data_IF_934163893062
#
_entry.id   IF_934163893062
#
_cell.length_a   1.000
_cell.length_b   1.000
_cell.length_c   1.000
_cell.angle_alpha   90.00
_cell.angle_beta   90.00
_cell.angle_gamma   90.00
#
_symmetry.space_group_name_H-M   'P 1'
#
loop_
_entity.id
_entity.type
_entity.pdbx_description
1 polymer ?
#
# COMPACT_ATOMS: atom_id res chain seq x y z
N UNK A 1 7.02 -4.11 7.39
CA UNK A 1 7.04 -4.36 8.87
C UNK A 1 8.93 -4.03 9.11
N UNK A 2 8.89 -2.95 10.59
CA UNK A 2 10.81 -2.53 10.48
C UNK A 2 11.19 -3.77 11.01
N UNK A 3 12.54 -4.09 10.97
CA UNK A 3 13.53 -4.95 11.36
C UNK A 3 13.47 -4.87 13.01
N UNK A 4 13.37 -6.28 13.27
CA UNK A 4 13.14 -6.48 14.91
C UNK A 4 14.61 -6.50 15.47
N UNK A 5 15.69 -6.35 15.02
CA UNK A 5 17.04 -5.84 15.42
C UNK A 5 17.25 -4.76 15.70
N UNK A 6 16.22 -3.83 15.46
CA UNK A 6 16.65 -2.08 15.16
C UNK A 6 16.42 -2.11 16.54
N UNK A 7 14.94 -2.83 17.46
CA UNK A 7 14.47 -2.28 18.45
C UNK A 7 14.95 -3.30 19.49
N UNK A 8 15.95 -4.40 19.08
CA UNK A 8 16.31 -4.74 20.39
C UNK A 8 18.08 -4.51 20.48
N UNK A 9 18.49 -3.52 19.22
CA UNK A 9 19.81 -3.08 19.74
C UNK A 9 19.51 -1.57 19.92
N UNK A 10 18.20 -0.62 19.83
CA UNK A 10 18.06 0.65 19.92
C UNK A 10 16.49 1.21 19.96
N UNK A 11 15.88 0.58 21.26
CA UNK A 11 14.75 0.99 20.64
C UNK A 11 14.45 2.22 20.65
N UNK A 12 14.78 3.32 22.06
CA UNK A 12 14.58 4.56 21.72
C UNK A 12 14.86 5.41 20.62
N UNK A 13 15.89 5.42 19.79
CA UNK A 13 16.35 5.68 18.81
C UNK A 13 15.10 5.52 17.56
N UNK A 14 14.30 3.87 17.59
CA UNK A 14 13.16 3.81 16.86
C UNK A 14 11.88 4.71 17.39
N UNK A 15 11.90 4.40 18.85
CA UNK A 15 10.75 5.44 19.40
C UNK A 15 10.42 7.15 18.93
N UNK A 16 12.01 7.71 19.04
CA UNK A 16 11.72 8.95 18.77
C UNK A 16 11.65 9.50 17.16
N UNK A 17 12.40 8.70 16.22
CA UNK A 17 11.74 8.33 15.09
C UNK A 17 10.41 8.62 14.44
N UNK A 18 9.88 7.43 15.18
CA UNK A 18 8.45 7.29 14.85
C UNK A 18 6.97 8.03 15.40
N UNK A 19 8.16 8.76 16.30
CA UNK A 19 7.10 9.79 17.39
C UNK A 19 7.19 10.84 16.47
N UNK A 20 8.29 11.76 15.10
CA UNK A 20 7.96 12.88 14.23
C UNK A 20 6.86 12.26 13.38
N UNK A 21 5.89 11.22 13.52
CA UNK A 21 4.99 10.83 12.74
C UNK A 21 3.66 10.98 13.21
N UNK A 22 3.61 11.51 14.55
CA UNK A 22 2.83 10.83 15.29
C UNK A 22 1.92 9.65 16.05
N UNK A 23 2.96 8.76 16.02
CA UNK A 23 2.72 7.44 16.19
C UNK A 23 4.30 7.30 17.71
N UNK A 24 2.93 7.07 18.79
CA UNK A 24 3.88 6.85 20.17
C UNK A 24 4.12 5.58 20.10
N UNK A 25 4.58 4.89 20.53
CA UNK A 25 5.37 3.30 20.68
C UNK A 25 5.36 2.63 22.03
N UNK A 26 4.99 1.80 22.21
CA UNK A 26 4.62 1.10 23.67
C UNK A 26 6.33 0.43 23.70
N UNK A 27 7.25 1.44 24.19
CA UNK A 27 8.54 0.67 24.36
C UNK A 27 8.35 -0.59 25.27
N UNK A 28 7.76 -0.04 26.91
CA UNK A 28 7.60 -1.04 27.86
C UNK A 28 6.71 -2.53 27.59
N UNK A 29 5.98 -2.49 26.75
CA UNK A 29 5.36 -3.68 26.03
C UNK A 29 5.82 -4.28 25.87
N UNK A 30 7.00 -3.99 24.42
CA UNK A 30 8.28 -4.40 23.59
C UNK A 30 9.10 -4.68 24.68
N UNK A 31 9.43 -4.41 25.27
CA UNK A 31 10.65 -5.14 26.49
C UNK A 31 10.11 -5.84 27.44
N UNK A 32 8.83 -5.74 27.61
CA UNK A 32 8.24 -6.88 28.09
C UNK A 32 7.82 -8.27 27.67
N UNK A 33 7.54 -8.03 26.51
CA UNK A 33 7.49 -9.00 25.25
C UNK A 33 8.62 -9.95 25.51
N UNK A 34 10.16 -9.26 24.76
CA UNK A 34 11.34 -9.52 24.31
C UNK A 34 12.28 -10.25 25.79
N UNK A 35 11.72 -9.72 27.20
CA UNK A 35 12.04 -10.05 27.91
C UNK A 35 11.88 -11.12 28.76
N UNK A 36 10.21 -11.27 28.79
CA UNK A 36 9.88 -12.66 28.58
C UNK A 36 10.17 -14.17 27.74
N UNK A 37 10.58 -13.51 25.94
CA UNK A 37 10.59 -14.50 25.59
C UNK A 37 11.96 -14.79 25.48
N UNK A 38 13.35 -14.10 26.44
CA UNK A 38 14.79 -14.31 26.66
C UNK A 38 14.95 -15.20 27.30
N UNK A 39 13.62 -15.26 28.85
CA UNK A 39 13.89 -15.82 30.03
C UNK A 39 13.16 -17.49 29.51
N UNK A 40 12.17 -18.07 28.75
CA UNK A 40 11.76 -18.72 28.43
C UNK A 40 12.54 -19.53 27.36
N UNK A 41 13.37 -18.57 26.20
CA UNK A 41 14.48 -19.45 25.67
C UNK A 41 15.50 -19.88 26.37
N UNK A 42 16.05 -19.22 27.20
CA UNK A 42 17.29 -19.66 28.61
C UNK A 42 16.91 -20.89 29.57
N UNK A 43 15.68 -20.51 29.90
CA UNK A 43 14.95 -21.65 30.72
C UNK A 43 14.73 -23.33 29.18
N UNK A 44 14.00 -23.20 28.51
CA UNK A 44 13.92 -24.22 27.14
C UNK A 44 15.15 -25.00 27.10
N UNK A 45 16.80 -24.13 27.07
CA UNK A 45 17.61 -24.41 26.95
C UNK A 45 18.06 -25.11 27.81
N UNK A 46 18.18 -24.44 29.07
CA UNK A 46 18.63 -25.42 30.26
C UNK A 46 18.22 -26.73 30.53
N UNK A 47 16.65 -26.84 30.22
CA UNK A 47 15.57 -27.72 30.34
C UNK A 47 16.21 -28.94 29.43
N UNK A 48 16.31 -28.61 28.61
CA UNK A 48 16.74 -29.61 26.90
C UNK A 48 18.17 -30.31 27.55
N UNK A 49 19.13 -29.36 28.09
CA UNK A 49 20.30 -30.07 28.42
C UNK A 49 20.21 -30.70 29.98
N UNK A 50 19.48 -30.56 31.15
CA UNK A 50 19.17 -31.30 31.88
C UNK A 50 18.47 -32.31 31.08
N UNK A 51 17.60 -32.44 30.46
CA UNK A 51 16.78 -33.92 29.74
C UNK A 51 17.79 -34.28 29.53
N UNK A 52 18.53 -34.27 28.53
CA UNK A 52 19.54 -35.02 27.79
C UNK A 52 20.54 -35.41 28.67
N UNK A 53 21.13 -34.85 29.93
CA UNK A 53 21.66 -35.42 30.71
C UNK A 53 21.18 -36.58 31.64
N UNK A 54 19.70 -36.70 32.21
CA UNK A 54 18.86 -37.28 32.74
C UNK A 54 18.65 -38.60 31.58
N UNK A 55 18.33 -38.35 30.46
CA UNK A 55 18.25 -39.46 29.33
C UNK A 55 19.45 -40.25 29.51
N UNK A 56 20.81 -39.95 29.58
CA UNK A 56 22.03 -40.37 29.53
C UNK A 56 22.37 -41.54 30.63
N UNK A 57 22.02 -40.81 31.77
CA UNK A 57 21.73 -41.52 33.22
C UNK A 57 20.94 -42.34 33.71
N UNK A 58 20.08 -42.30 32.92
CA UNK A 58 18.64 -43.52 32.90
C UNK A 58 19.00 -44.72 31.81
N UNK A 59 19.52 -44.46 30.71
CA UNK A 59 20.35 -45.39 30.03
C UNK A 59 21.80 -46.32 31.03
N UNK A 60 22.17 -45.33 31.67
CA UNK A 60 23.44 -45.83 32.11
C UNK A 60 23.01 -47.13 33.24
N UNK A 61 21.88 -46.51 34.14
CA UNK A 61 20.94 -47.20 35.18
C UNK A 61 20.62 -48.51 35.16
N UNK A 62 19.91 -48.51 33.70
CA UNK A 62 18.94 -49.44 32.71
C UNK A 62 19.89 -50.57 33.04
N UNK A 63 21.48 -50.28 31.64
CA UNK A 63 22.25 -50.74 32.00
C UNK A 63 22.96 -51.86 32.99
N UNK A 64 23.40 -51.48 34.34
CA UNK A 64 24.03 -52.24 35.18
C UNK A 64 22.38 -52.83 35.70
N UNK A 65 21.10 -52.71 35.86
CA UNK A 65 20.32 -53.79 36.07
C UNK A 65 19.75 -52.69 37.24
N UNK A 66 19.53 -51.42 37.20
CA UNK A 66 19.27 -50.42 38.59
C UNK A 66 18.23 -49.73 38.27
N UNK A 67 17.47 -49.58 39.34
CA UNK A 67 16.37 -48.77 39.48
C UNK A 67 15.99 -47.26 38.81
N UNK A 68 15.29 -47.23 37.79
CA UNK A 68 15.66 -45.95 36.66
C UNK A 68 14.12 -44.80 37.42
N UNK A 69 13.28 -45.81 37.97
CA UNK A 69 11.93 -45.03 38.35
C UNK A 69 12.21 -43.52 38.81
N UNK A 70 12.51 -43.25 39.55
CA UNK A 70 12.67 -41.63 39.98
C UNK A 70 13.31 -40.86 38.87
N UNK A 71 13.80 -41.02 38.18
CA UNK A 71 14.84 -40.03 37.23
C UNK A 71 14.11 -40.39 36.32
N UNK A 72 12.93 -41.41 35.38
CA UNK A 72 12.26 -41.44 34.50
C UNK A 72 11.22 -40.34 35.06
N UNK A 73 10.74 -40.01 36.40
CA UNK A 73 9.54 -39.77 36.38
C UNK A 73 9.76 -38.03 36.50
N UNK A 74 11.34 -37.88 36.76
CA UNK A 74 12.27 -36.29 36.81
C UNK A 74 11.71 -35.87 35.44
N UNK A 75 12.38 -36.77 34.47
CA UNK A 75 12.63 -36.44 32.86
C UNK A 75 10.79 -36.30 32.23
N UNK A 76 10.42 -37.23 32.86
CA UNK A 76 8.60 -36.69 32.49
C UNK A 76 8.23 -35.55 33.00
N UNK A 77 8.33 -34.80 34.29
CA UNK A 77 8.79 -33.65 34.42
C UNK A 77 8.75 -32.37 33.48
N UNK A 78 9.91 -32.68 32.85
CA UNK A 78 10.50 -32.18 32.09
C UNK A 78 10.19 -31.75 31.03
N UNK A 79 9.70 -33.12 30.63
CA UNK A 79 8.92 -33.09 29.16
C UNK A 79 7.75 -32.17 29.22
N UNK A 80 7.52 -32.22 30.41
CA UNK A 80 5.34 -31.39 30.57
C UNK A 80 6.00 -29.81 30.69
N UNK A 81 6.81 -29.84 31.63
CA UNK A 81 7.44 -27.88 31.36
C UNK A 81 7.91 -27.43 29.61
N UNK A 82 8.93 -28.59 29.05
CA UNK A 82 9.14 -27.76 28.15
C UNK A 82 7.74 -27.52 26.89
N UNK A 83 7.07 -28.67 26.76
CA UNK A 83 5.36 -28.06 26.08
C UNK A 83 5.03 -27.05 26.56
N UNK A 84 5.10 -26.85 27.59
CA UNK A 84 4.43 -25.43 28.51
C UNK A 84 5.09 -24.30 28.10
N UNK A 85 6.62 -24.68 27.70
CA UNK A 85 7.37 -23.70 27.40
C UNK A 85 7.59 -23.17 25.79
N UNK A 86 7.23 -24.16 24.89
CA UNK A 86 6.97 -24.04 23.65
C UNK A 86 5.77 -23.37 23.39
N UNK A 87 4.89 -23.63 24.11
CA UNK A 87 3.12 -23.06 23.88
C UNK A 87 3.00 -21.74 24.58
N UNK A 88 3.78 -21.10 25.23
CA UNK A 88 3.92 -19.64 25.81
C UNK A 88 5.54 -19.00 24.98
N UNK A 89 6.23 -19.83 24.54
CA UNK A 89 6.69 -18.90 23.33
C UNK A 89 5.74 -18.93 22.00
N UNK A 90 4.94 -19.83 21.45
CA UNK A 90 4.21 -19.58 20.26
C UNK A 90 3.44 -18.15 20.57
N UNK A 91 2.67 -18.01 21.75
CA UNK A 91 2.15 -17.16 22.24
C UNK A 91 2.81 -15.56 21.98
N UNK A 92 3.98 -15.64 22.68
CA UNK A 92 4.82 -14.54 23.09
C UNK A 92 5.02 -13.95 21.50
N UNK A 93 5.54 -14.86 20.44
CA UNK A 93 5.87 -14.54 19.04
C UNK A 93 4.64 -14.22 18.31
N UNK A 94 3.01 -14.44 18.87
CA UNK A 94 2.16 -14.03 18.18
C UNK A 94 1.99 -12.67 18.22
N UNK A 95 2.15 -12.05 19.77
CA UNK A 95 2.07 -10.78 20.49
C UNK A 95 2.91 -9.79 19.45
N UNK A 96 4.21 -10.22 19.88
CA UNK A 96 5.03 -9.79 19.24
C UNK A 96 5.09 -9.22 17.99
N UNK A 97 4.60 -10.31 17.24
CA UNK A 97 4.29 -10.28 15.66
C UNK A 97 2.81 -9.55 15.33
N UNK A 98 2.08 -9.03 16.39
CA UNK A 98 0.75 -8.24 16.21
C UNK A 98 1.01 -6.69 16.58
N UNK A 99 2.13 -6.48 17.29
CA UNK A 99 3.02 -5.29 17.90
C UNK A 99 3.61 -4.50 16.55
N UNK A 100 4.82 -5.70 16.08
CA UNK A 100 5.47 -5.45 15.08
C UNK A 100 4.57 -4.88 13.66
N UNK A 101 3.29 -5.78 13.09
CA UNK A 101 2.55 -5.16 12.29
C UNK A 101 1.55 -3.79 12.42
N UNK A 102 1.53 -3.41 13.80
CA UNK A 102 1.00 -2.22 14.22
C UNK A 102 1.88 -1.08 13.90
N UNK A 103 3.22 -0.90 13.94
CA UNK A 103 3.97 -0.11 13.74
C UNK A 103 4.42 0.37 11.86
N UNK A 104 4.16 1.56 11.87
CA UNK A 104 4.34 2.58 10.84
C UNK A 104 5.92 2.25 10.51
N UNK A 105 6.31 2.31 9.46
CA UNK A 105 7.72 2.44 8.76
C UNK A 105 8.30 3.97 9.16
N UNK A 106 9.78 3.47 9.10
CA UNK A 106 10.50 4.74 9.31
C UNK A 106 10.38 5.72 8.00
N UNK A 107 10.50 6.91 8.40
CA UNK A 107 10.56 7.75 7.87
C UNK A 107 11.93 8.41 7.15
N UNK A 108 12.30 8.43 6.27
CA UNK A 108 14.10 8.64 5.63
C UNK A 108 14.01 10.25 6.23
N UNK A 109 15.49 10.29 6.43
CA UNK A 109 16.34 11.35 7.22
C UNK A 109 15.73 12.89 6.08
N UNK A 110 15.27 12.49 4.95
CA UNK A 110 15.10 13.84 4.31
C UNK A 110 13.58 14.16 4.41
N UNK A 111 13.28 13.76 5.08
CA UNK A 111 11.86 13.74 4.81
C UNK A 111 11.62 15.28 6.06
N UNK A 112 11.14 16.35 5.32
CA UNK A 112 10.41 17.09 6.43
C UNK A 112 9.55 16.79 7.67
N UNK A 113 10.25 17.35 8.87
CA UNK A 113 9.34 17.16 9.91
C UNK A 113 8.71 18.04 9.89
N UNK A 114 6.81 17.19 10.44
CA UNK A 114 5.22 17.94 10.63
C UNK A 114 5.03 17.48 10.90
N UNK A 115 3.28 17.81 11.49
CA UNK A 115 2.71 17.36 11.92
C UNK A 115 1.33 16.77 11.21
N UNK A 116 1.22 17.80 9.92
CA UNK A 116 -0.06 17.32 9.11
C UNK A 116 0.17 17.92 7.55
N UNK A 117 -1.19 17.97 6.53
CA UNK A 117 -0.66 18.41 5.55
C UNK A 117 -0.75 19.82 5.25
N UNK A 118 -0.69 20.50 6.42
CA UNK A 118 -0.55 21.95 6.06
C UNK A 118 1.14 21.99 6.05
N UNK A 119 1.82 21.71 6.75
CA UNK A 119 3.01 21.65 7.05
C UNK A 119 4.09 20.36 5.60
N UNK A 120 3.67 20.09 4.56
CA UNK A 120 4.04 19.76 3.64
C UNK A 120 4.88 20.49 2.61
N UNK A 121 5.78 20.02 2.16
CA UNK A 121 6.94 21.17 1.27
C UNK A 121 6.50 21.22 0.13
N UNK A 122 6.15 22.16 -0.77
CA UNK A 122 6.06 21.84 -2.55
C UNK A 122 7.60 22.05 -2.93
N UNK A 123 7.96 20.81 -3.45
CA UNK A 123 9.27 20.95 -4.31
C UNK A 123 9.45 21.16 -5.96
N UNK A 124 8.14 21.18 -6.64
CA UNK A 124 8.42 21.03 -8.00
C UNK A 124 6.81 22.03 -8.13
N UNK A 125 6.80 22.70 -9.65
CA UNK A 125 5.44 23.16 -10.06
C UNK A 125 5.91 23.14 -11.23
N UNK A 126 4.48 23.41 -12.65
CA UNK A 126 4.64 23.09 -13.96
C UNK A 126 3.52 23.28 -14.59
N UNK A 127 3.44 24.51 -15.27
CA UNK A 127 2.14 25.08 -16.34
C UNK A 127 1.72 26.42 -15.43
N UNK A 128 0.89 27.01 -15.32
CA UNK A 128 -0.03 28.13 -15.40
C UNK A 128 -1.28 27.61 -15.52
N UNK A 129 -1.93 27.74 -13.77
CA UNK A 129 -3.86 27.70 -14.02
C UNK A 129 -4.06 28.79 -14.96
N UNK A 130 -5.18 28.14 -16.11
CA UNK A 130 -5.89 29.04 -17.01
C UNK A 130 -6.59 30.03 -16.35
N UNK A 131 -6.67 31.33 -16.79
CA UNK A 131 -7.69 32.43 -16.23
C UNK A 131 -9.18 32.13 -17.19
N UNK A 132 -9.97 32.36 -16.55
CA UNK A 132 -11.09 32.32 -17.14
C UNK A 132 -12.34 33.19 -17.11
N UNK A 133 -12.76 33.80 -18.94
CA UNK A 133 -13.55 34.99 -18.87
C UNK A 133 -15.02 34.92 -19.19
N UNK A 134 -15.56 33.70 -18.23
CA UNK A 134 -16.80 32.94 -17.53
C UNK A 134 -16.42 32.73 -16.50
N UNK A 135 -18.38 32.13 -15.52
CA UNK A 135 -17.58 31.99 -14.18
C UNK A 135 -17.22 30.30 -14.26
N UNK A 136 -16.28 29.93 -13.61
CA UNK A 136 -16.26 28.70 -13.47
C UNK A 136 -16.72 27.62 -13.11
N UNK A 137 -17.02 26.40 -13.58
CA UNK A 137 -18.50 25.68 -13.27
C UNK A 137 -17.51 24.07 -12.44
N UNK A 138 -18.03 23.44 -11.68
CA UNK A 138 -17.55 22.58 -11.66
C UNK A 138 -17.60 21.02 -12.48
N UNK A 139 -16.97 20.30 -12.06
CA UNK A 139 -16.91 18.92 -12.89
C UNK A 139 -18.46 18.63 -12.64
N UNK A 140 -18.94 18.62 -11.74
CA UNK A 140 -20.73 18.19 -11.56
C UNK A 140 -21.36 18.92 -12.48
N UNK A 141 -21.32 20.24 -12.14
CA UNK A 141 -22.13 21.35 -13.25
C UNK A 141 -21.97 20.63 -14.93
N UNK A 142 -20.46 20.41 -14.74
CA UNK A 142 -20.17 21.00 -16.60
C UNK A 142 -20.09 19.19 -16.83
N UNK A 143 -19.85 17.84 -16.28
CA UNK A 143 -20.47 16.58 -16.56
C UNK A 143 -21.65 16.32 -16.53
N UNK A 144 -22.93 16.80 -15.48
CA UNK A 144 -23.93 16.21 -15.92
C UNK A 144 -24.61 15.93 -17.48
N UNK A 145 -24.40 17.73 -17.93
CA UNK A 145 -25.37 17.55 -19.34
C UNK A 145 -24.22 16.85 -20.67
N UNK A 146 -23.10 16.19 -19.93
CA UNK A 146 -22.15 14.99 -20.97
C UNK A 146 -22.08 14.10 -20.56
N UNK A 147 -22.67 13.59 -19.59
CA UNK A 147 -23.26 11.97 -19.12
C UNK A 147 -22.66 11.61 -17.82
N UNK A 148 -21.99 12.23 -16.76
CA UNK A 148 -22.05 12.21 -15.36
C UNK A 148 -23.66 11.88 -14.61
N UNK A 149 -23.44 10.63 -14.16
CA UNK A 149 -24.96 10.62 -13.66
C UNK A 149 -24.35 9.87 -12.62
N UNK A 150 -25.14 11.16 -11.00
CA UNK A 150 -24.77 10.60 -10.00
C UNK A 150 -26.22 9.89 -9.14
N UNK A 151 -27.40 10.44 -9.68
CA UNK A 151 -28.52 9.88 -9.12
C UNK A 151 -28.78 8.37 -9.50
N UNK A 152 -28.31 7.85 -10.84
CA UNK A 152 -28.24 6.57 -11.26
C UNK A 152 -27.98 5.13 -10.17
N UNK A 153 -26.24 6.34 -9.89
CA UNK A 153 -25.31 5.28 -9.25
C UNK A 153 -25.90 5.22 -7.60
N UNK A 154 -26.44 6.23 -7.13
CA UNK A 154 -27.19 6.36 -6.02
C UNK A 154 -28.09 5.20 -5.93
N UNK A 155 -29.48 5.05 -6.88
CA UNK A 155 -30.45 4.24 -7.16
C UNK A 155 -29.64 2.86 -7.15
N UNK A 156 -28.57 2.55 -8.01
CA UNK A 156 -28.02 0.92 -8.42
C UNK A 156 -27.34 0.70 -6.34
N UNK A 157 -26.77 1.73 -6.25
CA UNK A 157 -25.45 1.36 -5.37
C UNK A 157 -25.54 2.66 -4.06
N UNK A 158 -25.50 3.52 -4.00
CA UNK A 158 -25.72 4.25 -2.78
C UNK A 158 -24.53 5.28 -2.82
N UNK A 159 -24.72 6.30 -2.14
CA UNK A 159 -23.50 7.42 -2.24
C UNK A 159 -22.66 7.18 -2.64
N UNK A 160 -22.00 7.87 -2.87
CA UNK A 160 -19.62 7.95 -3.22
C UNK A 160 -19.58 6.80 -4.36
N UNK A 161 -20.98 6.48 -5.19
CA UNK A 161 -20.45 6.10 -6.37
C UNK A 161 -21.19 6.90 -7.61
N UNK A 162 -20.72 6.79 -8.75
CA UNK A 162 -20.84 7.84 -10.18
C UNK A 162 -20.86 6.77 -11.34
N UNK A 163 -22.21 7.17 -12.27
CA UNK A 163 -21.63 6.81 -13.45
C UNK A 163 -21.73 7.14 -14.69
N UNK A 164 -20.53 6.77 -15.35
CA UNK A 164 -20.36 7.96 -16.72
C UNK A 164 -21.20 7.32 -17.92
N UNK A 165 -21.68 8.06 -18.56
CA UNK A 165 -22.26 8.01 -19.99
C UNK A 165 -21.33 8.17 -21.33
N UNK A 166 -21.77 8.15 -22.72
CA UNK A 166 -21.45 8.46 -23.83
C UNK A 166 -19.99 9.14 -23.78
N UNK A 167 -19.48 10.26 -24.31
CA UNK A 167 -18.12 11.31 -24.32
C UNK A 167 -17.25 10.90 -23.08
N UNK A 168 -18.49 11.20 -21.91
CA UNK A 168 -17.09 11.34 -20.59
C UNK A 168 -16.68 9.82 -20.58
N UNK A 169 -18.05 8.74 -20.76
CA UNK A 169 -17.15 7.21 -20.18
C UNK A 169 -15.92 7.01 -21.29
N UNK A 170 -16.52 7.55 -22.73
CA UNK A 170 -14.87 7.37 -23.40
C UNK A 170 -13.89 8.12 -23.09
N UNK A 171 -13.69 9.03 -22.51
CA UNK A 171 -12.70 9.99 -21.95
C UNK A 171 -12.31 9.58 -20.75
N UNK A 172 -13.01 8.54 -19.99
CA UNK A 172 -11.96 8.12 -19.11
C UNK A 172 -11.34 6.50 -19.34
N UNK A 173 -12.20 6.03 -20.34
CA UNK A 173 -11.21 4.84 -20.69
C UNK A 173 -10.14 5.76 -21.92
N UNK A 174 -9.96 6.67 -22.36
CA UNK A 174 -9.05 7.01 -23.19
C UNK A 174 -7.82 7.73 -22.04
N UNK A 175 -7.96 7.93 -21.09
CA UNK A 175 -7.15 8.23 -19.97
C UNK A 175 -6.53 7.30 -19.85
N UNK A 176 -7.25 5.92 -19.64
CA UNK A 176 -6.26 4.67 -18.92
C UNK A 176 -5.67 4.34 -20.36
N UNK A 177 -6.22 4.21 -21.42
CA UNK A 177 -4.73 3.56 -22.56
C UNK A 177 -4.02 4.75 -22.47
N UNK A 178 -4.09 5.67 -22.72
CA UNK A 178 -3.42 6.86 -22.78
C UNK A 178 -1.89 6.54 -21.72
N UNK A 179 -2.22 6.14 -20.43
CA UNK A 179 -1.57 5.99 -19.37
C UNK A 179 -0.82 4.60 -19.33
N UNK A 180 -1.65 3.89 -20.02
CA UNK A 180 -1.05 2.40 -20.07
C UNK A 180 -0.02 2.32 -21.53
N UNK A 181 -0.45 2.52 -22.17
CA UNK A 181 0.81 2.55 -23.45
C UNK A 181 1.86 3.80 -23.02
N UNK A 182 1.29 4.84 -22.32
CA UNK A 182 2.77 6.00 -22.18
C UNK A 182 3.70 5.09 -21.22
N UNK A 183 3.03 4.19 -19.98
CA UNK A 183 4.41 3.48 -19.33
C UNK A 183 4.79 2.36 -19.69
N UNK A 184 4.29 1.70 -20.73
CA UNK A 184 4.53 0.38 -21.38
C UNK A 184 5.52 0.79 -22.26
N UNK A 185 4.84 2.02 -23.16
CA UNK A 185 6.03 1.91 -24.47
C UNK A 185 7.22 3.20 -24.11
N UNK A 186 6.89 3.85 -23.21
CA UNK A 186 8.02 5.14 -23.12
C UNK A 186 9.04 4.68 -21.72
N UNK A 187 8.44 4.21 -20.79
CA UNK A 187 8.64 4.20 -19.06
C UNK A 187 9.06 2.44 -18.76
N UNK A 188 9.01 1.67 -19.50
CA UNK A 188 9.56 0.38 -19.75
C UNK A 188 8.94 -0.71 -18.82
N UNK A 189 7.74 -0.06 -18.66
CA UNK A 189 6.57 -1.24 -17.44
C UNK A 189 6.46 -2.58 -17.93
N UNK A 190 6.27 -3.55 -17.65
CA UNK A 190 5.10 -4.53 -17.89
C UNK A 190 3.27 -4.61 -17.72
N UNK A 191 2.68 -4.21 -18.86
CA UNK A 191 1.54 -4.48 -18.62
C UNK A 191 1.23 -6.24 -17.64
N UNK A 192 -0.14 -5.62 -16.43
CA UNK A 192 -0.39 -6.48 -15.76
C UNK A 192 -2.36 -6.67 -15.99
N UNK A 193 -2.54 -8.07 -16.02
CA UNK A 193 -4.16 -7.86 -15.86
C UNK A 193 -4.08 -8.75 -14.57
N UNK A 194 -5.02 -8.29 -13.42
CA UNK A 194 -4.50 -8.87 -11.77
C UNK A 194 -5.64 -8.77 -11.07
N UNK A 195 -5.94 -10.05 -10.25
CA UNK A 195 -7.40 -10.17 -9.35
C UNK A 195 -7.67 -9.13 -8.73
N UNK A 196 -9.19 -8.29 -8.66
CA UNK A 196 -9.41 -7.72 -8.22
C UNK A 196 -9.73 -7.79 -6.46
N UNK A 197 -10.14 -9.00 -6.65
CA UNK A 197 -10.08 -10.32 -5.12
C UNK A 197 -8.56 -10.56 -4.86
N UNK A 198 -8.64 -10.71 -3.69
CA UNK A 198 -6.89 -11.19 -3.21
C UNK A 198 -7.34 -11.56 -1.59
N UNK A 199 -6.99 -12.29 -1.61
CA UNK A 199 -6.41 -12.85 0.23
C UNK A 199 -6.00 -12.53 0.82
N UNK A 200 -6.26 -12.47 2.44
CA UNK A 200 -5.99 -12.17 3.87
C UNK A 200 -4.19 -11.78 3.46
N UNK A 201 -2.96 -12.78 3.42
CA UNK A 201 -2.05 -12.65 2.86
C UNK A 201 -1.01 -11.49 2.42
N UNK A 202 -2.31 -10.96 1.20
CA UNK A 202 -1.61 -9.95 0.18
C UNK A 202 -2.24 -8.85 1.04
N UNK A 203 -3.18 -8.36 1.28
CA UNK A 203 -3.22 -7.34 2.61
C UNK A 203 -2.45 -6.96 3.34
N UNK A 204 -1.88 -7.82 4.01
CA UNK A 204 -0.93 -8.20 5.22
C UNK A 204 0.53 -7.52 4.32
N UNK A 205 0.72 -8.46 3.38
CA UNK A 205 2.17 -8.03 2.60
C UNK A 205 2.41 -6.54 2.04
N UNK A 206 1.56 -5.76 1.65
CA UNK A 206 1.51 -4.81 1.69
C UNK A 206 1.51 -3.73 2.59
N UNK A 207 0.25 -4.02 3.87
CA UNK A 207 0.36 -3.11 4.63
C UNK A 207 -0.73 -2.80 5.41
N UNK A 208 -1.76 -3.07 5.03
CA UNK A 208 -3.18 -2.86 4.48
C UNK A 208 -3.90 -3.68 6.15
N UNK A 209 -3.62 -4.69 5.63
CA UNK A 209 -3.96 -5.67 7.17
C UNK A 209 -2.34 -5.40 8.30
N UNK A 210 -2.99 -5.41 9.57
CA UNK A 210 -4.18 -5.65 10.20
C UNK A 210 -5.23 -4.31 10.20
N UNK A 211 -4.26 -2.98 10.71
CA UNK A 211 -4.65 -2.02 10.53
C UNK A 211 -5.44 -1.49 10.40
N UNK A 212 -5.67 -1.79 8.72
CA UNK A 212 -6.66 -1.00 7.82
C UNK A 212 -7.93 -1.64 7.19
N UNK A 213 -8.46 -2.39 8.24
CA UNK A 213 -9.14 -3.65 7.85
C UNK A 213 -10.61 -3.04 7.39
N UNK A 214 -10.74 -1.69 8.45
CA UNK A 214 -12.26 -0.87 8.36
C UNK A 214 -12.31 -0.21 7.17
N UNK A 215 -11.25 -0.08 6.51
CA UNK A 215 -11.03 0.54 4.93
C UNK A 215 -11.27 -0.18 3.75
N UNK A 216 -11.40 -1.43 4.10
CA UNK A 216 -11.46 -2.62 3.07
C UNK A 216 -13.20 -3.00 2.89
N UNK A 217 -13.03 -3.52 1.55
CA UNK A 217 -14.38 -4.29 1.29
C UNK A 217 -13.78 -5.61 1.38
N UNK A 218 -15.12 -6.35 2.38
CA UNK A 218 -14.11 -8.09 2.76
C UNK A 218 -15.69 -8.84 1.54
N UNK A 219 -14.86 -9.67 1.62
CA UNK A 219 -15.66 -11.00 0.57
C UNK A 219 -15.48 -11.87 0.93
N UNK A 220 -16.73 -12.51 2.23
CA UNK A 220 -16.99 -13.65 2.82
C UNK A 220 -16.71 -14.99 1.79
N UNK A 221 -16.03 -16.08 1.84
CA UNK A 221 -16.13 -17.49 1.07
C UNK A 221 -16.24 -18.51 2.14
N UNK A 222 -17.20 -19.48 2.33
CA UNK A 222 -17.50 -20.58 2.97
C UNK A 222 -16.36 -21.58 2.26
N UNK A 223 -15.44 -22.17 3.13
CA UNK A 223 -14.61 -23.28 2.86
C UNK A 223 -14.83 -24.23 4.09
N UNK A 224 -14.78 -25.35 3.29
CA UNK A 224 -15.14 -26.66 3.87
C UNK A 224 -15.47 -27.58 3.41
N UNK A 225 -15.74 -28.95 4.47
CA UNK A 225 -16.58 -30.14 3.71
C UNK A 225 -17.89 -30.68 5.07
N UNK A 226 -18.27 -31.40 4.44
CA UNK A 226 -19.31 -32.09 5.54
C UNK A 226 -18.79 -31.75 7.27
N UNK A 227 -17.31 -31.68 7.20
CA UNK A 227 -16.72 -32.30 8.43
C UNK A 227 -16.72 -31.17 9.49
N UNK A 228 -16.57 -29.74 8.89
CA UNK A 228 -16.90 -28.70 9.35
C UNK A 228 -16.65 -27.16 8.24
N UNK A 229 -17.96 -26.43 7.97
CA UNK A 229 -18.00 -25.11 8.02
C UNK A 229 -16.83 -24.11 8.43
N UNK A 230 -15.92 -23.63 7.93
CA UNK A 230 -15.73 -22.25 7.96
C UNK A 230 -15.88 -20.61 6.91
N UNK A 231 -15.58 -19.85 7.49
CA UNK A 231 -16.00 -18.49 6.43
C UNK A 231 -14.20 -17.80 6.54
N UNK A 232 -14.05 -18.09 5.16
CA UNK A 232 -12.43 -17.06 4.92
C UNK A 232 -12.90 -15.82 4.18
N UNK A 233 -12.22 -14.94 4.73
CA UNK A 233 -12.62 -13.62 4.02
C UNK A 233 -11.62 -13.25 3.13
N UNK A 234 -12.12 -12.90 1.47
CA UNK A 234 -11.21 -12.33 0.55
C UNK A 234 -11.60 -10.85 0.88
N UNK A 235 -10.81 -9.88 -0.03
CA UNK A 235 -11.27 -8.73 0.10
C UNK A 235 -10.70 -7.66 -1.31
N UNK A 236 -12.10 -7.04 -1.83
CA UNK A 236 -11.40 -5.77 -2.88
C UNK A 236 -10.32 -5.53 -2.74
N UNK A 237 -9.74 -4.87 -3.94
CA UNK A 237 -8.38 -4.28 -3.80
C UNK A 237 -8.63 -2.56 -3.70
N UNK A 238 -7.91 -2.49 -2.93
CA UNK A 238 -7.60 -0.42 -3.06
C UNK A 238 -6.95 0.17 -3.75
N UNK A 239 -6.36 -0.73 -4.43
CA UNK A 239 -5.01 -0.29 -5.51
C UNK A 239 -4.59 -1.50 -6.23
N UNK A 240 -4.00 -1.71 -7.05
CA UNK A 240 -3.38 -2.53 -7.54
C UNK A 240 -2.05 -2.73 -7.26
N UNK A 241 -1.68 -2.01 -6.51
CA UNK A 241 -0.68 -1.99 -5.99
C UNK A 241 -0.10 -3.29 -4.81
N UNK A 242 -1.50 -3.71 -4.25
CA UNK A 242 -1.65 -5.08 -3.24
C UNK A 242 -1.54 -6.44 -4.05
N UNK A 243 -1.98 -6.35 -5.19
CA UNK A 243 -1.55 -7.55 -6.26
C UNK A 243 -0.74 -7.70 -6.91
N UNK A 244 0.17 -6.64 -7.58
CA UNK A 244 1.18 -6.21 -8.15
C UNK A 244 2.65 -6.47 -6.70
N UNK A 245 2.75 -5.92 -5.93
CA UNK A 245 3.83 -5.95 -5.38
C UNK A 245 4.08 -7.48 -4.67
N UNK A 246 2.63 -8.12 -4.47
CA UNK A 246 2.52 -9.45 -3.55
C UNK A 246 3.24 -10.30 -5.18
N UNK A 247 3.56 -9.85 -6.09
CA UNK A 247 3.89 -10.89 -7.51
C UNK A 247 5.30 -11.67 -6.77
N UNK A 248 6.15 -10.82 -5.75
CA UNK A 248 7.27 -11.11 -5.34
C UNK A 248 6.99 -11.79 -3.88
N UNK A 249 6.22 -12.28 -3.48
CA UNK A 249 5.72 -13.14 -2.06
C UNK A 249 6.49 -14.13 -1.84
N UNK A 250 7.52 -14.36 -0.71
CA UNK A 250 8.06 -15.60 -0.72
C UNK A 250 8.98 -16.00 -1.93
N UNK A 251 9.20 -14.84 -2.63
CA UNK A 251 10.13 -15.55 -3.80
C UNK A 251 11.83 -14.14 -3.21
N UNK A 252 12.96 -15.85 -4.27
CA UNK A 252 14.02 -14.94 -4.36
C UNK A 252 14.26 -14.77 -5.89
N UNK A 253 14.54 -13.29 -5.91
CA UNK A 253 14.65 -12.86 -7.26
C UNK A 253 16.09 -12.87 -7.67
N UNK A 254 16.57 -13.10 -9.00
CA UNK A 254 17.89 -12.91 -9.44
C UNK A 254 17.76 -11.45 -9.77
N UNK A 255 19.34 -10.93 -9.36
CA UNK A 255 19.33 -9.64 -9.33
C UNK A 255 19.82 -8.94 -11.06
N UNK A 256 20.03 -9.82 -11.35
CA UNK A 256 19.54 -9.59 -13.04
C UNK A 256 19.18 -8.97 -13.53
N UNK A 257 17.34 -9.79 -13.13
CA UNK A 257 16.21 -9.64 -13.38
C UNK A 257 15.65 -8.51 -12.77
N UNK A 258 16.23 -7.51 -12.24
CA UNK A 258 15.72 -6.18 -11.36
C UNK A 258 16.17 -4.95 -12.31
N UNK A 259 15.60 -3.54 -12.61
CA UNK A 259 14.46 -3.39 -12.04
C UNK A 259 13.26 -4.51 -11.91
N UNK A 260 12.41 -5.10 -11.76
CA UNK A 260 10.86 -5.15 -12.09
C UNK A 260 10.13 -3.91 -11.78
N UNK A 261 9.49 -3.89 -12.89
CA UNK A 261 8.62 -2.78 -13.60
C UNK A 261 7.27 -3.38 -14.16
N UNK A 262 5.95 -3.04 -13.26
CA UNK A 262 4.86 -3.46 -13.39
C UNK A 262 3.58 -1.83 -13.50
N UNK A 263 2.96 -2.20 -14.41
CA UNK A 263 2.02 -1.41 -14.50
C UNK A 263 0.43 -2.46 -14.89
N UNK A 264 -0.48 -1.65 -14.24
CA UNK A 264 -1.56 -2.22 -14.09
C UNK A 264 -2.97 -1.17 -14.12
N UNK A 265 -4.02 -1.72 -15.18
CA UNK A 265 -5.00 -0.70 -14.78
C UNK A 265 -6.08 -1.31 -14.08
N UNK A 266 -6.92 -1.15 -12.74
CA UNK A 266 -7.46 -1.43 -12.15
C UNK A 266 -9.07 -0.60 -11.36
N UNK A 267 -9.82 -0.56 -11.00
CA UNK A 267 -10.98 -0.35 -9.86
C UNK A 267 -10.76 -0.63 -8.99
N UNK A 268 -10.56 0.60 -8.01
CA UNK A 268 -10.24 0.45 -6.85
C UNK A 268 -11.39 0.50 -5.85
N UNK A 269 -11.29 -0.16 -4.64
CA UNK A 269 -12.48 -0.31 -3.44
C UNK A 269 -11.74 0.19 -2.65
N UNK A 270 -12.55 1.61 -1.86
CA UNK A 270 -12.40 1.84 -0.44
C UNK A 270 -13.51 2.05 0.23
N UNK A 271 -13.33 1.65 1.92
CA UNK A 271 -15.00 1.74 2.34
C UNK A 271 -14.95 3.64 2.61
N UNK A 272 -13.62 4.05 2.80
CA UNK A 272 -13.97 5.70 3.07
C UNK A 272 -14.33 6.45 4.40
N UNK A 273 -14.00 4.68 5.47
CA UNK A 273 -14.71 5.31 6.79
C UNK A 273 -13.82 6.41 7.56
N UNK A 274 -14.55 6.73 7.97
CA UNK A 274 -14.10 8.53 8.94
C UNK A 274 -14.09 9.18 7.92
N UNK A 275 -14.66 9.17 6.32
CA UNK A 275 -14.43 10.65 5.94
C UNK A 275 -15.35 11.40 5.48
N UNK A 276 -16.73 11.29 6.98
CA UNK A 276 -18.18 11.95 6.94
C UNK A 276 -17.30 13.59 6.38
N UNK A 277 -18.34 13.83 5.39
CA UNK A 277 -18.64 15.31 5.28
C UNK A 277 -17.59 16.21 4.52
N UNK A 278 -16.62 15.60 4.09
CA UNK A 278 -15.40 15.44 3.25
C UNK A 278 -15.48 15.24 1.77
N UNK A 279 -15.23 16.16 0.97
CA UNK A 279 -15.34 15.79 -0.39
C UNK A 279 -17.07 15.10 -0.61
N UNK A 280 -18.09 15.46 -0.62
CA UNK A 280 -19.22 14.48 -0.76
C UNK A 280 -19.74 14.78 -1.89
N UNK A 281 -19.30 16.24 -2.66
CA UNK A 281 -20.04 16.23 -4.34
C UNK A 281 -19.03 16.33 -5.05
N UNK A 282 -19.13 14.87 -6.16
CA UNK A 282 -18.82 15.11 -7.45
C UNK A 282 -17.44 13.82 -7.34
N UNK A 283 -16.59 13.50 -7.97
CA UNK A 283 -15.84 12.47 -8.13
C UNK A 283 -14.35 12.36 -7.40
N UNK A 284 -14.36 13.61 -6.38
CA UNK A 284 -12.90 13.58 -5.89
C UNK A 284 -12.49 12.32 -4.86
N UNK A 285 -13.42 11.80 -4.10
CA UNK A 285 -13.55 10.98 -3.33
C UNK A 285 -15.07 9.86 -3.52
N UNK A 286 -14.58 8.85 -3.79
CA UNK A 286 -15.63 7.58 -4.33
C UNK A 286 -15.21 6.43 -3.22
N UNK A 287 -16.41 5.65 -3.20
CA UNK A 287 -15.87 3.84 -2.86
C UNK A 287 -15.73 2.98 -3.91
N UNK A 288 -15.64 3.23 -5.49
CA UNK A 288 -15.40 2.62 -6.83
C UNK A 288 -14.43 3.65 -7.48
N UNK A 289 -13.23 3.61 -7.30
CA UNK A 289 -12.33 4.81 -8.90
C UNK A 289 -11.24 3.96 -9.68
N UNK A 290 -11.34 4.07 -10.64
CA UNK A 290 -10.46 3.47 -11.66
C UNK A 290 -8.95 4.19 -11.41
N UNK A 291 -7.50 3.67 -11.24
CA UNK A 291 -6.33 4.14 -11.09
C UNK A 291 -5.49 3.08 -12.36
N UNK A 292 -4.57 3.93 -12.54
CA UNK A 292 -3.54 3.23 -13.29
C UNK A 292 -2.35 3.43 -12.27
N UNK A 293 -1.75 2.06 -12.25
CA UNK A 293 -0.75 1.72 -10.58
C UNK A 293 0.83 1.55 -11.37
N UNK A 294 1.58 2.32 -11.30
CA UNK A 294 2.89 2.01 -11.64
C UNK A 294 3.66 1.38 -10.04
N UNK A 295 4.32 0.20 -9.96
CA UNK A 295 5.17 -0.42 -9.26
C UNK A 295 6.33 -1.00 -9.51
N UNK A 296 7.40 -0.42 -8.57
CA UNK A 296 9.30 -0.97 -9.02
C UNK A 296 9.38 -1.75 -7.79
N UNK A 297 10.08 -2.82 -8.15
CA UNK A 297 10.52 -3.42 -7.07
C UNK A 297 12.19 -3.17 -7.91
N UNK A 298 13.09 -3.24 -6.84
CA UNK A 298 14.82 -2.42 -7.18
C UNK A 298 15.58 -3.14 -5.66
N UNK A 299 16.74 -3.48 -6.48
CA UNK A 299 17.30 -3.37 -5.07
C UNK A 299 18.03 -2.35 -3.84
N UNK A 300 18.28 -2.29 -2.65
CA UNK A 300 18.22 -1.36 -1.56
C UNK A 300 18.69 -0.04 -2.16
N UNK A 301 19.34 0.03 -2.61
CA UNK A 301 20.64 1.02 -3.04
C UNK A 301 20.65 1.82 -4.23
N UNK A 302 19.29 1.41 -5.03
CA UNK A 302 18.66 1.94 -6.47
C UNK A 302 17.51 2.62 -5.73
N UNK A 303 16.79 2.46 -4.73
CA UNK A 303 15.35 2.81 -4.51
C UNK A 303 14.76 3.98 -4.34
N UNK A 304 15.81 5.18 -4.00
CA UNK A 304 15.75 6.68 -3.90
C UNK A 304 15.46 7.15 -5.24
N UNK A 305 16.76 7.06 -6.37
CA UNK A 305 16.69 7.11 -7.67
C UNK A 305 15.55 6.39 -8.09
N UNK A 306 15.01 5.33 -8.11
CA UNK A 306 13.76 4.92 -8.62
C UNK A 306 12.28 5.44 -8.28
N UNK A 307 12.47 6.39 -6.56
CA UNK A 307 11.45 7.12 -6.27
C UNK A 307 11.41 8.39 -7.61
N UNK A 308 12.40 9.16 -7.38
CA UNK A 308 12.52 10.44 -8.22
C UNK A 308 11.78 10.00 -10.29
N UNK A 309 12.22 8.68 -10.65
CA UNK A 309 12.23 8.53 -11.75
C UNK A 309 10.53 7.48 -11.79
N UNK A 310 10.08 7.30 -10.62
CA UNK A 310 8.50 7.14 -10.62
C UNK A 310 7.51 8.10 -10.13
N UNK A 311 8.34 8.99 -9.55
CA UNK A 311 7.08 10.43 -9.55
C UNK A 311 7.44 10.96 -10.85
N UNK A 312 8.39 11.16 -11.54
CA UNK A 312 8.85 11.91 -13.33
C UNK A 312 7.64 10.91 -13.84
N UNK A 313 7.37 9.90 -13.88
CA UNK A 313 6.74 9.15 -14.52
C UNK A 313 5.20 9.45 -14.79
N UNK A 314 4.83 9.60 -13.86
CA UNK A 314 3.65 10.09 -12.88
C UNK A 314 3.48 11.66 -13.73
N UNK A 315 4.42 12.72 -13.57
CA UNK A 315 4.01 14.05 -13.77
C UNK A 315 4.21 13.87 -15.43
N UNK A 316 4.72 13.14 -16.11
CA UNK A 316 4.83 12.91 -17.75
C UNK A 316 3.42 12.61 -18.09
N UNK A 317 2.28 12.15 -17.74
CA UNK A 317 1.61 12.00 -17.68
C UNK A 317 0.32 13.59 -17.59
N UNK A 318 0.53 14.11 -16.81
CA UNK A 318 -0.08 15.68 -16.10
C UNK A 318 0.90 16.91 -16.86
N UNK A 319 2.19 16.42 -17.64
CA UNK A 319 2.29 17.26 -18.67
C UNK A 319 1.95 16.94 -19.92
N UNK A 320 1.63 15.51 -20.48
CA UNK A 320 0.92 15.09 -21.82
C UNK A 320 -0.16 15.80 -21.81
N UNK A 321 -0.91 15.99 -20.78
CA UNK A 321 -2.07 16.17 -20.99
C UNK A 321 -2.87 18.02 -20.32
N UNK A 322 -1.16 18.84 -20.96
CA UNK A 322 -1.45 19.83 -20.59
C UNK A 322 -2.10 20.27 -19.02
N UNK A 323 -2.35 19.73 -18.31
CA UNK A 323 -2.89 19.87 -16.87
C UNK A 323 -1.65 20.93 -15.39
N UNK A 324 -2.07 22.01 -14.83
CA UNK A 324 -1.09 22.52 -14.11
C UNK A 324 -1.05 21.63 -13.10
N UNK A 325 0.27 21.78 -12.44
CA UNK A 325 0.58 20.60 -10.95
C UNK A 325 1.20 21.23 -10.47
N UNK A 326 1.62 20.96 -9.16
CA UNK A 326 2.44 20.69 -7.94
C UNK A 326 3.45 19.21 -7.74
N UNK A 327 4.05 19.52 -7.90
CA UNK A 327 4.67 17.82 -6.39
C UNK A 327 5.40 18.53 -5.11
N UNK A 328 4.81 18.00 -4.42
CA UNK A 328 4.29 18.18 -2.49
C UNK A 328 5.63 16.68 -2.28
N UNK A 329 6.85 17.08 -1.48
CA UNK A 329 7.24 15.79 -0.35
C UNK A 329 6.54 16.15 1.07
N UNK A 330 5.45 14.58 1.25
CA UNK A 330 5.47 14.91 2.39
C UNK A 330 5.89 15.48 3.79
N UNK A 331 5.33 15.71 4.67
CA UNK A 331 6.07 15.59 5.50
C UNK A 331 5.90 14.48 6.83
N UNK A 332 6.03 14.12 7.88
CA UNK A 332 6.51 12.68 8.93
C UNK A 332 5.08 12.40 8.84
N UNK A 333 4.16 13.57 10.15
CA UNK A 333 2.72 13.14 10.18
C UNK A 333 1.98 12.77 8.93
N UNK A 334 1.88 13.23 7.86
CA UNK A 334 1.01 13.11 6.99
C UNK A 334 1.14 12.19 5.82
N UNK A 335 2.48 10.98 6.03
CA UNK A 335 3.02 10.02 4.95
C UNK A 335 2.24 8.80 5.72
N UNK A 336 1.88 7.84 4.64
CA UNK A 336 1.13 6.68 4.34
C UNK A 336 1.79 5.81 5.80
N UNK A 337 1.28 4.23 5.88
CA UNK A 337 2.27 3.78 7.19
C UNK A 337 3.15 2.96 6.27
N UNK A 338 3.11 2.89 5.33
CA UNK A 338 4.18 2.00 4.76
C UNK A 338 5.37 2.24 4.21
N UNK A 339 5.49 3.54 4.29
CA UNK A 339 6.43 4.54 3.24
C UNK A 339 7.31 5.27 4.49
N UNK A 340 8.83 5.38 3.92
CA UNK A 340 9.90 5.80 4.00
C UNK A 340 9.72 7.39 3.51
N UNK A 341 9.65 7.20 2.31
CA UNK A 341 9.18 9.01 1.76
C UNK A 341 8.06 8.98 0.64
N UNK A 342 7.38 9.88 0.55
CA UNK A 342 6.19 10.31 -0.65
C UNK A 342 6.49 11.31 -0.77
N UNK A 343 5.96 11.08 -2.28
CA UNK A 343 6.11 12.73 -3.14
C UNK A 343 4.07 12.81 -3.69
N UNK A 344 3.30 13.95 -3.39
CA UNK A 344 2.46 14.03 -3.77
C UNK A 344 2.17 14.85 -5.15
N UNK A 345 1.33 14.27 -6.32
CA UNK A 345 1.39 15.45 -7.09
C UNK A 345 0.09 15.88 -7.17
N UNK A 346 0.19 16.98 -6.86
CA UNK A 346 -1.49 18.19 -7.14
C UNK A 346 -1.49 18.96 -8.08
N UNK A 347 -2.87 17.88 -8.61
CA UNK A 347 -3.37 19.09 -9.95
C UNK A 347 -3.99 20.18 -9.55
N UNK A 348 -4.32 21.11 -10.48
CA UNK A 348 -5.07 22.25 -9.86
C UNK A 348 -6.94 22.06 -10.70
N UNK A 349 -7.33 22.73 -9.82
CA UNK A 349 -8.92 22.30 -9.66
C UNK A 349 -9.82 23.85 -9.38
N UNK A 350 -10.15 24.44 -10.65
CA UNK A 350 -10.18 25.51 -11.28
C UNK A 350 -11.86 25.59 -9.93
N UNK A 351 -12.31 25.20 -9.70
CA UNK A 351 -13.62 25.26 -9.03
C UNK A 351 -13.65 25.42 -7.66
N UNK A 352 -12.92 25.10 -7.19
CA UNK A 352 -11.86 24.76 -5.93
C UNK A 352 -10.84 25.82 -5.24
N UNK A 353 -10.55 26.90 -7.15
CA UNK A 353 -9.46 27.60 -6.59
C UNK A 353 -8.00 27.32 -5.83
N UNK A 354 -7.68 25.84 -5.65
CA UNK A 354 -6.71 24.88 -4.99
C UNK A 354 -5.81 24.20 -5.87
N UNK A 355 -5.04 23.16 -5.67
CA UNK A 355 -4.47 22.00 -6.24
C UNK A 355 -4.81 20.56 -5.22
N UNK A 356 -5.35 19.70 -5.84
CA UNK A 356 -5.97 18.26 -5.25
C UNK A 356 -4.82 17.27 -5.67
N UNK A 357 -4.54 16.66 -4.48
CA UNK A 357 -3.74 14.92 -4.83
C UNK A 357 -4.54 14.88 -5.80
N UNK A 358 -3.61 13.78 -6.88
CA UNK A 358 -4.04 12.99 -8.37
C UNK A 358 -3.34 12.12 -8.31
N UNK A 359 -2.12 11.92 -7.48
CA UNK A 359 -0.89 10.72 -7.35
C UNK A 359 -0.43 10.93 -5.97
N UNK A 360 0.41 9.78 -5.24
CA UNK A 360 1.13 10.00 -4.55
C UNK A 360 1.88 8.48 -4.74
N UNK A 361 3.05 8.97 -4.63
CA UNK A 361 4.57 7.50 -5.37
C UNK A 361 5.64 7.81 -3.97
N UNK A 362 5.21 6.38 -3.54
CA UNK A 362 6.02 6.11 -2.31
C UNK A 362 7.24 5.42 -2.38
N UNK A 363 8.33 5.22 -2.00
CA UNK A 363 9.50 4.51 -1.35
C UNK A 363 9.00 3.91 0.15
N UNK A 364 8.73 2.44 0.22
CA UNK A 364 9.00 1.54 1.07
C UNK A 364 9.55 1.09 1.42
N UNK A 365 10.82 1.50 1.22
CA UNK A 365 12.19 0.18 1.53
C UNK A 365 11.94 -1.07 1.84
N UNK A 366 12.60 -1.46 3.05
CA UNK A 366 11.96 -2.96 3.06
C UNK A 366 10.69 -3.37 3.53
N UNK A 367 9.88 -2.53 3.83
CA UNK A 367 8.90 -2.43 4.72
C UNK A 367 7.91 -3.72 4.85
N UNK A 368 7.15 -3.09 3.04
CA UNK A 368 6.70 -5.02 2.62
C UNK A 368 7.29 -5.97 1.80
N UNK A 369 8.46 -5.89 1.64
CA UNK A 369 9.47 -6.93 1.02
C UNK A 369 10.06 -7.98 2.49
N UNK A 370 9.88 -7.12 3.92
CA UNK A 370 9.95 -8.10 4.66
C UNK A 370 9.00 -8.55 5.45
N UNK A 371 7.27 -8.48 5.17
CA UNK A 371 6.07 -8.72 5.16
C UNK A 371 5.85 -9.75 3.91
N UNK A 372 6.79 -9.55 3.39
CA UNK A 372 6.23 -10.26 1.76
C UNK A 372 7.24 -11.59 2.02
N UNK A 373 8.84 -11.60 2.86
CA UNK A 373 10.02 -12.31 2.10
C UNK A 373 10.21 -12.03 1.48
N UNK A 374 10.13 -11.07 0.48
CA UNK A 374 10.44 -10.41 -0.83
C UNK A 374 11.68 -10.54 -1.02
N UNK A 375 12.24 -11.62 -1.45
CA UNK A 375 14.45 -11.27 -1.70
C UNK A 375 15.33 -10.91 -2.74
N UNK A 376 15.76 -10.55 -3.16
CA UNK A 376 17.06 -10.92 -4.26
C UNK A 376 17.93 -11.45 -3.94
N UNK A 377 18.86 -11.96 -4.47
CA UNK A 377 20.19 -12.83 -4.87
C UNK A 377 21.27 -12.59 -5.79
N UNK A 378 22.26 -11.42 -5.33
CA UNK A 378 23.48 -11.29 -6.46
C UNK A 378 24.52 -12.29 -6.17
N UNK A 379 24.22 -12.87 -7.78
CA UNK A 379 25.29 -14.52 -7.80
C UNK A 379 25.03 -15.09 -6.56
N UNK A 380 26.45 -15.57 -5.94
CA UNK A 380 26.24 -16.31 -4.57
C UNK A 380 25.88 -16.12 -3.33
N UNK A 381 25.85 -14.89 -3.60
CA UNK A 381 25.66 -14.06 -1.99
C UNK A 381 24.36 -14.20 -1.14
N UNK A 382 24.48 -13.80 0.29
CA UNK A 382 23.08 -13.75 1.07
C UNK A 382 22.07 -13.39 0.10
N UNK A 383 20.91 -14.25 0.32
CA UNK A 383 19.67 -12.97 0.05
C UNK A 383 19.34 -11.97 0.65
N UNK A 384 18.68 -10.95 0.23
CA UNK A 384 19.05 -9.77 0.77
C UNK A 384 17.47 -9.40 0.47
N UNK A 385 16.89 -8.42 1.10
CA UNK A 385 15.79 -7.94 1.21
C UNK A 385 15.31 -7.06 -0.06
N UNK A 386 14.66 -6.85 -0.83
CA UNK A 386 14.07 -6.06 -1.86
C UNK A 386 13.39 -4.87 -1.39
N UNK A 387 13.64 -3.55 -1.93
CA UNK A 387 12.64 -2.64 -1.66
C UNK A 387 11.70 -2.41 -2.90
N UNK A 388 10.72 -2.45 -2.45
CA UNK A 388 9.44 -2.08 -3.22
C UNK A 388 8.71 -0.71 -3.16
N UNK A 389 8.40 -0.04 -4.63
CA UNK A 389 7.84 1.22 -4.62
C UNK A 389 6.77 1.02 -5.52
N UNK A 390 5.92 2.26 -5.14
CA UNK A 390 4.05 2.38 -5.68
C UNK A 390 4.12 4.03 -6.09
N UNK A 391 3.43 4.13 -7.25
CA UNK A 391 3.01 5.49 -7.56
C UNK A 391 1.86 5.44 -8.77
N UNK A 392 0.89 6.26 -8.28
CA UNK A 392 -0.59 6.30 -8.87
C UNK A 392 -0.13 6.92 -10.74
N UNK A 393 -0.48 6.54 -11.50
CA UNK A 393 -0.19 7.12 -13.07
C UNK A 393 -1.45 7.33 -13.69
N UNK A 394 -2.28 7.33 -13.53
CA UNK A 394 -2.60 8.37 -12.46
C UNK A 394 -3.95 7.65 -11.77
N UNK A 395 -4.48 8.43 -10.64
CA UNK A 395 -6.07 8.54 -10.17
C UNK A 395 -7.00 8.75 -11.87
N UNK A 396 -7.93 8.14 -12.43
CA UNK A 396 -8.29 8.17 -13.51
C UNK A 396 -9.35 9.39 -13.61
N UNK A 397 -10.22 8.88 -12.04
CA UNK A 397 -11.65 9.52 -12.30
C UNK A 397 -11.07 11.17 -11.51
N UNK A 398 -9.93 11.36 -10.82
CA UNK A 398 -9.15 12.57 -10.49
C UNK A 398 -9.00 13.26 -11.75
N UNK A 399 -8.28 12.67 -12.60
CA UNK A 399 -7.78 13.25 -13.68
C UNK A 399 -9.03 13.82 -14.57
N UNK A 400 -9.66 12.95 -14.95
CA UNK A 400 -10.91 13.26 -15.90
C UNK A 400 -11.75 14.46 -15.27
N UNK A 401 -11.69 14.77 -13.62
CA UNK A 401 -12.11 16.11 -13.06
C UNK A 401 -11.41 16.81 -13.43
N UNK A 402 -10.08 17.02 -13.31
CA UNK A 402 -9.21 17.83 -13.59
C UNK A 402 -9.44 18.00 -14.98
N UNK A 403 -9.89 17.42 -15.95
CA UNK A 403 -9.92 17.37 -17.82
C UNK A 403 -10.92 18.16 -17.93
N UNK A 404 -12.63 17.92 -17.05
CA UNK A 404 -13.73 19.04 -17.36
C UNK A 404 -13.53 20.04 -16.87
N UNK A 405 -13.08 20.67 -15.94
CA UNK A 405 -13.02 21.85 -14.52
C UNK A 405 -11.51 22.70 -16.00
N UNK A 406 -10.83 22.25 -16.33
CA UNK A 406 -9.27 22.89 -16.78
C UNK A 406 -9.53 23.11 -18.06
N UNK A 407 -10.51 22.15 -18.73
CA UNK A 407 -10.60 22.17 -20.53
C UNK A 407 -12.18 22.89 -20.87
N UNK A 408 -12.66 23.46 -19.72
CA UNK A 408 -14.23 23.90 -20.16
C UNK A 408 -14.19 25.14 -20.82
N UNK A 409 -15.72 25.16 -21.80
CA UNK A 409 -15.92 26.41 -22.54
C UNK A 409 -17.29 26.95 -21.71
N UNK A 410 -17.19 28.33 -22.10
CA UNK A 410 -18.16 29.05 -22.01
C UNK A 410 -19.87 28.50 -22.03
N UNK A 411 -19.43 27.98 -23.40
CA UNK A 411 -21.06 26.88 -23.85
C UNK A 411 -21.34 25.39 -23.02
N UNK A 412 -20.29 25.16 -22.02
CA UNK A 412 -20.75 24.09 -20.94
C UNK A 412 -20.15 22.75 -21.66
N UNK A 413 -19.47 22.71 -22.78
CA UNK A 413 -18.63 21.88 -23.72
C UNK A 413 -17.32 21.80 -22.93
N UNK A 414 -16.79 20.65 -23.24
CA UNK A 414 -15.28 20.70 -23.28
C UNK A 414 -14.26 20.15 -24.60
N UNK A 415 -13.63 20.82 -24.30
CA UNK A 415 -12.60 20.94 -25.25
C UNK A 415 -11.44 19.40 -24.88
N UNK A 416 -11.17 18.88 -26.14
CA UNK A 416 -10.33 17.22 -25.36
C UNK A 416 -9.02 17.89 -25.41
N UNK A 417 -8.16 17.26 -24.83
CA UNK A 417 -6.53 17.37 -24.77
C UNK A 417 -6.50 16.67 -26.14
N UNK A 418 -4.98 17.22 -26.98
CA UNK A 418 -4.96 16.89 -28.05
C UNK A 418 -4.30 15.51 -28.04
N UNK A 419 -3.57 15.15 -26.63
CA UNK A 419 -3.05 13.26 -26.57
C UNK A 419 -3.92 12.94 -26.26
N UNK A 420 -5.58 13.14 -25.81
CA UNK A 420 -6.36 12.24 -25.94
C UNK A 420 -7.00 12.36 -27.58
N UNK A 421 -7.15 13.18 -28.20
CA UNK A 421 -7.77 12.70 -29.04
C UNK A 421 -7.42 11.29 -30.65
N UNK A 422 -6.47 11.18 -30.02
CA UNK A 422 -6.15 9.39 -30.84
C UNK A 422 -7.10 8.29 -30.44
N UNK A 423 -7.03 8.90 -28.85
CA UNK A 423 -8.06 7.78 -28.27
C UNK A 423 -9.31 7.92 -28.33
N UNK A 424 -9.87 9.25 -28.66
CA UNK A 424 -10.82 9.83 -28.80
C UNK A 424 -11.62 9.68 -29.96
N UNK A 425 -10.96 8.84 -30.72
CA UNK A 425 -11.17 8.85 -32.35
C UNK A 425 -11.23 9.95 -33.44
N UNK A 426 -10.27 10.87 -33.28
CA UNK A 426 -10.51 12.26 -33.32
C UNK A 426 -11.53 13.55 -33.21
N UNK A 427 -11.92 13.03 -32.02
CA UNK A 427 -13.08 13.70 -30.95
C UNK A 427 -12.09 15.25 -30.68
N UNK A 428 -12.35 16.48 -31.01
CA UNK A 428 -12.12 17.38 -30.71
C UNK A 428 -12.49 18.29 -29.25
N UNK A 429 -13.96 17.98 -29.06
CA UNK A 429 -14.60 18.70 -28.15
C UNK A 429 -15.84 17.26 -27.31
N UNK A 430 -16.05 17.93 -26.78
CA UNK A 430 -17.41 17.27 -26.04
C UNK A 430 -18.72 17.75 -25.78
N UNK A 431 -19.78 17.95 -26.16
CA UNK A 431 -20.70 19.09 -26.33
C UNK A 431 -22.00 18.72 -25.58
N UNK A 432 -22.24 19.21 -24.78
CA UNK A 432 -23.53 18.74 -24.31
C UNK A 432 -24.90 17.99 -24.68
N UNK A 433 -25.77 17.06 -24.28
CA UNK A 433 -26.54 16.17 -24.51
C UNK A 433 -27.86 17.12 -24.98
N UNK A 434 -28.67 17.10 -25.68
CA UNK A 434 -29.60 18.49 -26.01
C UNK A 434 -30.62 18.00 -25.24
#
# INVERSE_FOLDING_TARGET
>A
MLDIQLFRKDIDAVAQRLATRGFQLDVAAFQALEAERKQLQTQTEELQARRNSLSKQIGMLKGKGEDASAVMAEVGGIGDTLKASAARLDEIQAHLSELMLSIPNLPHESVPVGNDETQNVEVRRVGEPRQFDFAVRDHVDVGEKLGLDFDTAVKVTGSRFSMLRGGVARMNRALVQLMLDTHTQEHGYTEMYVPYIVNAASMRGTGQLPKFEEDLFRVPRKVGSEEGERIENFYLIPTAEVPLTNIVRDAIVAGEKLPLRFVAHTPCFRSEAGSYGKDTRGMIRQHQFDKVEMVQIVPAAQSFDALEELTGHAEAILKKLDLPFRTIVLCTGDMGFGSTKTYDLEVWIPAQNTYREISSCSNMGDFQARRMQARMRAGQGKPELLHTLNGSGLAVGRTLVAILENYQNADGSVTVPAALQPYMGGITRLEPEL
#
